data_IF_733743757465
#
_entry.id   IF_733743757465
#
_cell.length_a   1.000
_cell.length_b   1.000
_cell.length_c   1.000
_cell.angle_alpha   90.00
_cell.angle_beta   90.00
_cell.angle_gamma   90.00
#
_symmetry.space_group_name_H-M   'P 1'
#
loop_
_entity.id
_entity.type
_entity.pdbx_description
1 polymer ?
#
# COMPACT_ATOMS: atom_id res chain seq x y z
N UNK A 1 38.91 -17.16 -41.86
CA UNK A 1 37.78 -18.30 -41.70
C UNK A 1 38.01 -18.24 -40.34
N UNK A 2 38.38 -18.79 -39.25
CA UNK A 2 38.81 -18.94 -38.03
C UNK A 2 37.96 -18.03 -37.24
N UNK A 3 38.61 -16.60 -37.17
CA UNK A 3 37.59 -15.32 -36.92
C UNK A 3 36.08 -14.94 -36.51
N UNK A 4 35.52 -15.19 -38.06
CA UNK A 4 34.49 -15.43 -37.84
C UNK A 4 33.37 -16.63 -36.95
N UNK A 5 34.19 -17.83 -37.16
CA UNK A 5 33.53 -18.62 -36.61
C UNK A 5 33.66 -18.02 -34.94
N UNK A 6 34.52 -17.29 -34.40
CA UNK A 6 35.13 -17.43 -33.13
C UNK A 6 33.95 -16.06 -32.90
N UNK A 7 33.52 -15.28 -33.30
CA UNK A 7 33.04 -14.26 -33.35
C UNK A 7 31.46 -14.40 -33.14
N UNK A 8 30.80 -15.54 -34.30
CA UNK A 8 29.88 -15.99 -34.28
C UNK A 8 28.98 -16.73 -32.34
N UNK A 9 30.58 -17.31 -32.35
CA UNK A 9 30.38 -18.12 -31.23
C UNK A 9 29.99 -17.52 -30.31
N UNK A 10 30.75 -15.90 -30.03
CA UNK A 10 30.82 -15.31 -28.86
C UNK A 10 29.08 -14.54 -28.86
N UNK A 11 29.09 -14.40 -30.21
CA UNK A 11 27.34 -13.32 -30.28
C UNK A 11 26.47 -14.55 -29.63
N UNK A 12 26.82 -15.75 -30.10
CA UNK A 12 25.95 -16.68 -29.65
C UNK A 12 25.55 -16.66 -28.18
N UNK A 13 26.71 -16.58 -27.19
CA UNK A 13 27.20 -16.94 -26.04
C UNK A 13 26.17 -15.93 -25.48
N UNK A 14 26.78 -14.71 -26.34
CA UNK A 14 25.90 -13.52 -25.20
C UNK A 14 24.38 -13.57 -25.52
N UNK A 15 23.70 -13.52 -26.25
CA UNK A 15 22.62 -14.21 -26.90
C UNK A 15 21.77 -14.58 -25.73
N UNK A 16 22.09 -15.92 -25.18
CA UNK A 16 22.13 -16.96 -24.36
C UNK A 16 22.55 -16.47 -22.64
N UNK A 17 23.43 -15.86 -23.00
CA UNK A 17 23.46 -14.93 -21.77
C UNK A 17 22.44 -13.50 -21.36
N UNK A 18 21.89 -12.91 -22.01
CA UNK A 18 21.45 -11.86 -21.98
C UNK A 18 20.09 -12.36 -21.80
N UNK A 19 19.65 -13.77 -22.61
CA UNK A 19 18.08 -14.33 -21.97
C UNK A 19 18.06 -15.00 -20.90
N UNK A 20 19.12 -15.51 -20.11
CA UNK A 20 19.22 -15.48 -19.23
C UNK A 20 18.91 -14.37 -18.17
N UNK A 21 19.38 -13.41 -18.14
CA UNK A 21 19.68 -12.21 -17.47
C UNK A 21 17.93 -11.87 -17.11
N UNK A 22 17.26 -11.94 -18.02
CA UNK A 22 15.74 -11.55 -18.42
C UNK A 22 14.98 -12.47 -17.96
N UNK A 23 15.11 -13.84 -17.96
CA UNK A 23 14.46 -14.90 -17.18
C UNK A 23 14.35 -14.54 -15.62
N UNK A 24 15.60 -14.34 -15.10
CA UNK A 24 16.13 -13.83 -13.65
C UNK A 24 15.35 -13.04 -13.50
N UNK A 25 15.34 -11.73 -14.76
CA UNK A 25 14.50 -10.53 -13.71
C UNK A 25 13.17 -10.56 -14.01
N UNK A 26 12.50 -11.40 -15.22
CA UNK A 26 11.15 -11.71 -14.69
C UNK A 26 10.76 -12.52 -13.58
N UNK A 27 11.47 -13.61 -12.73
CA UNK A 27 11.27 -14.41 -12.12
C UNK A 27 11.42 -13.68 -11.01
N UNK A 28 12.33 -12.68 -10.61
CA UNK A 28 12.10 -11.61 -9.69
C UNK A 28 11.19 -10.61 -9.65
N UNK A 29 10.41 -10.28 -10.64
CA UNK A 29 9.28 -9.71 -10.55
C UNK A 29 8.09 -10.41 -10.63
N UNK A 30 8.25 -11.68 -10.87
CA UNK A 30 6.78 -12.15 -10.52
C UNK A 30 7.28 -12.54 -8.68
N UNK A 31 8.22 -12.99 -8.49
CA UNK A 31 8.00 -12.89 -6.68
C UNK A 31 7.63 -11.60 -6.33
N UNK A 32 8.21 -10.26 -6.58
CA UNK A 32 7.88 -9.50 -5.65
C UNK A 32 6.65 -9.09 -6.23
N UNK A 33 5.92 -9.02 -7.32
CA UNK A 33 4.64 -8.92 -7.41
C UNK A 33 3.95 -10.31 -7.17
N UNK A 34 3.93 -11.15 -6.76
CA UNK A 34 3.17 -12.32 -5.92
C UNK A 34 2.64 -11.12 -4.78
N UNK A 35 1.47 -11.37 -4.00
CA UNK A 35 0.99 -10.91 -3.47
C UNK A 35 0.96 -11.56 -2.01
N UNK A 36 1.00 -10.92 -0.98
CA UNK A 36 1.19 -11.46 0.64
C UNK A 36 0.27 -12.85 0.83
N UNK A 37 0.76 -14.16 1.34
CA UNK A 37 -0.25 -15.15 1.92
C UNK A 37 -0.41 -15.32 3.27
N UNK A 38 -0.29 -13.45 3.97
CA UNK A 38 -0.45 -13.77 5.23
C UNK A 38 -1.65 -13.47 5.33
N UNK A 39 -2.20 -14.21 6.46
CA UNK A 39 -3.74 -13.39 7.20
C UNK A 39 -3.95 -12.04 7.34
N UNK A 40 -5.06 -11.66 7.15
CA UNK A 40 -5.27 -10.14 7.45
C UNK A 40 -4.93 -9.81 8.72
N UNK A 41 -5.61 -10.89 10.11
CA UNK A 41 -5.08 -10.42 11.63
C UNK A 41 -3.77 -10.83 11.55
N UNK A 42 -2.47 -11.29 11.29
CA UNK A 42 -1.59 -11.62 11.51
C UNK A 42 -0.60 -10.18 10.89
N UNK A 43 -1.09 -9.28 10.20
CA UNK A 43 -0.63 -8.14 9.46
C UNK A 43 -1.34 -6.97 10.35
N UNK A 44 -2.63 -7.14 10.39
CA UNK A 44 -3.48 -6.00 10.87
C UNK A 44 -2.70 -5.96 12.70
N UNK A 45 -2.59 -7.13 13.36
CA UNK A 45 -1.57 -7.49 14.63
C UNK A 45 -0.45 -6.80 14.92
N UNK A 46 0.44 -6.86 13.87
CA UNK A 46 2.01 -6.04 13.57
C UNK A 46 1.57 -4.75 12.99
N UNK A 47 0.91 -3.67 12.24
CA UNK A 47 0.43 -2.47 12.16
C UNK A 47 -0.18 -2.33 13.51
N UNK A 48 -1.12 -2.78 14.20
CA UNK A 48 -1.87 -1.80 15.25
C UNK A 48 -1.51 -2.07 16.28
N UNK A 49 -0.25 -3.09 16.82
CA UNK A 49 0.71 -2.44 17.78
C UNK A 49 1.55 -1.60 17.77
N UNK A 50 1.72 -1.00 16.38
CA UNK A 50 2.96 -0.27 16.19
C UNK A 50 2.16 1.48 15.99
N UNK A 51 0.79 1.19 16.32
CA UNK A 51 0.18 2.75 15.75
C UNK A 51 -0.19 3.18 17.23
N UNK A 52 0.42 4.88 17.26
CA UNK A 52 -0.08 5.88 18.09
C UNK A 52 -1.18 5.87 18.42
N UNK A 53 -1.98 5.32 18.96
CA UNK A 53 -3.53 5.36 19.14
C UNK A 53 -4.03 6.03 20.01
N UNK A 54 -3.53 7.03 21.00
CA UNK A 54 -3.81 7.71 21.78
C UNK A 54 -4.49 9.38 21.79
N UNK A 55 -4.74 9.84 20.13
CA UNK A 55 -5.66 10.66 19.70
C UNK A 55 -6.63 9.81 18.84
N UNK A 56 -6.79 8.85 18.55
CA UNK A 56 -7.44 7.85 17.64
C UNK A 56 -8.24 7.11 17.84
N UNK A 57 -9.61 6.49 17.42
CA UNK A 57 -10.54 5.73 17.89
C UNK A 57 -10.50 4.93 16.63
N UNK A 58 -10.66 3.41 16.55
CA UNK A 58 -11.09 2.37 15.75
C UNK A 58 -12.71 2.81 14.87
N UNK A 59 -12.50 2.56 14.29
CA UNK A 59 -13.69 3.74 13.38
C UNK A 59 -15.12 2.95 13.01
N UNK A 60 -14.85 1.59 13.53
CA UNK A 60 -15.89 -0.20 13.23
C UNK A 60 -16.44 -0.15 12.01
N UNK A 61 -16.86 -1.64 11.94
CA UNK A 61 -17.10 -1.70 10.42
C UNK A 61 -18.20 -0.83 9.45
N UNK A 62 -18.86 0.24 10.22
CA UNK A 62 -19.40 0.97 9.80
C UNK A 62 -18.86 2.15 8.85
N UNK A 63 -17.78 2.67 9.78
CA UNK A 63 -16.73 3.94 9.29
C UNK A 63 -16.01 3.35 7.91
N UNK A 64 -15.55 2.79 7.22
CA UNK A 64 -15.29 2.47 5.90
C UNK A 64 -16.48 2.90 5.05
N UNK A 65 -17.60 2.58 4.80
CA UNK A 65 -18.83 2.65 4.53
C UNK A 65 -18.88 4.45 4.57
N UNK A 66 -18.43 4.94 5.97
CA UNK A 66 -19.29 6.54 6.18
C UNK A 66 -18.62 7.35 5.28
N UNK A 67 -16.59 6.76 5.35
CA UNK A 67 -15.54 7.73 5.04
C UNK A 67 -14.99 7.54 3.60
N UNK A 68 -15.40 6.23 3.00
CA UNK A 68 -14.79 6.00 1.76
C UNK A 68 -15.64 5.26 0.68
N UNK A 69 -17.48 5.08 1.32
CA UNK A 69 -18.30 4.70 0.46
C UNK A 69 -17.95 3.42 0.42
N UNK A 70 -17.33 2.64 1.14
CA UNK A 70 -17.32 1.29 0.75
C UNK A 70 -17.50 0.19 1.86
N UNK A 71 -18.35 -1.19 1.66
CA UNK A 71 -18.70 -2.23 2.70
C UNK A 71 -17.55 -3.00 3.07
N UNK A 72 -17.56 -3.30 4.47
CA UNK A 72 -16.48 -2.92 4.97
C UNK A 72 -16.84 -5.14 4.98
N UNK A 73 -17.79 -5.38 4.51
CA UNK A 73 -17.94 -7.18 4.63
C UNK A 73 -17.69 -7.25 3.31
N UNK A 74 -17.27 -6.37 2.13
CA UNK A 74 -16.85 -6.85 0.64
C UNK A 74 -15.75 -7.34 0.28
N UNK A 75 -14.88 -7.49 1.85
CA UNK A 75 -13.53 -7.60 1.84
C UNK A 75 -13.29 -8.97 2.97
N UNK A 76 -11.87 -9.15 2.86
CA UNK A 76 -11.24 -10.51 3.97
C UNK A 76 -10.86 -9.36 5.40
N UNK A 77 -10.93 -8.45 5.45
CA UNK A 77 -10.51 -7.97 6.19
C UNK A 77 -10.20 -6.33 6.27
N UNK A 78 -11.03 -5.53 7.25
CA UNK A 78 -10.64 -3.93 7.39
C UNK A 78 -10.55 -3.60 8.86
N UNK A 79 -9.39 -2.56 9.06
CA UNK A 79 -9.32 -1.75 10.30
C UNK A 79 -8.96 -0.81 9.78
N UNK A 80 -9.40 -0.08 10.62
CA UNK A 80 -9.82 1.92 10.19
C UNK A 80 -9.58 2.77 11.58
N UNK A 81 -8.56 3.23 11.64
CA UNK A 81 -8.42 3.77 12.75
C UNK A 81 -8.78 5.64 12.12
N UNK A 82 -9.51 6.40 12.71
CA UNK A 82 -9.56 7.76 12.93
C UNK A 82 -9.12 8.79 13.75
N UNK A 83 -9.13 9.60 13.30
CA UNK A 83 -8.99 11.04 14.82
C UNK A 83 -10.09 11.14 15.52
N UNK A 84 -9.81 11.42 16.59
CA UNK A 84 -11.15 11.54 17.79
C UNK A 84 -11.66 13.04 17.76
N UNK A 85 -10.66 14.01 17.01
CA UNK A 85 -10.86 15.04 16.96
C UNK A 85 -10.95 15.38 15.34
N UNK A 86 -12.53 16.23 15.32
CA UNK A 86 -12.61 16.62 13.64
C UNK A 86 -11.22 17.57 13.18
N UNK A 87 -10.79 18.24 13.84
CA UNK A 87 -9.29 18.50 13.71
C UNK A 87 -8.17 18.31 13.43
N UNK A 88 -8.10 17.15 13.36
CA UNK A 88 -7.21 15.96 13.29
C UNK A 88 -7.33 15.23 11.66
N UNK A 89 -6.29 15.31 10.40
CA UNK A 89 -6.27 14.70 9.64
C UNK A 89 -5.93 13.16 9.77
N UNK A 90 -5.09 13.08 11.31
CA UNK A 90 -4.95 11.76 11.15
C UNK A 90 -5.30 10.52 11.25
N UNK A 91 -5.22 9.81 9.87
CA UNK A 91 -6.09 8.22 9.28
C UNK A 91 -5.06 7.02 9.57
N UNK A 92 -5.33 6.14 9.87
CA UNK A 92 -5.09 4.82 9.40
C UNK A 92 -5.90 3.66 8.92
N UNK A 93 -5.66 3.24 7.41
CA UNK A 93 -6.59 2.64 7.00
C UNK A 93 -5.83 1.13 6.32
N UNK A 94 -6.37 -0.03 6.70
CA UNK A 94 -5.54 -1.43 6.17
C UNK A 94 -6.82 -2.07 5.66
N UNK A 95 -6.66 -2.55 4.37
CA UNK A 95 -7.53 -3.66 3.82
C UNK A 95 -6.97 -4.55 3.29
N UNK A 96 -7.64 -5.85 3.38
CA UNK A 96 -7.08 -6.94 2.76
C UNK A 96 -8.58 -7.28 1.83
N UNK A 97 -8.12 -6.89 0.05
CA UNK A 97 -9.26 -7.52 -0.77
C UNK A 97 -9.81 -9.17 -0.86
N UNK A 98 -10.84 -9.12 -1.87
CA UNK A 98 -10.69 -10.73 -2.53
C UNK A 98 -9.62 -10.80 -3.51
N UNK A 99 -9.48 -9.75 -4.67
CA UNK A 99 -9.02 -9.82 -5.74
C UNK A 99 -7.79 -8.33 -5.38
N UNK A 100 -6.80 -8.05 -6.87
CA UNK A 100 -6.41 -7.60 -7.16
C UNK A 100 -7.27 -6.18 -7.50
N UNK A 101 -8.22 -6.62 -8.17
CA UNK A 101 -8.85 -5.14 -8.98
C UNK A 101 -9.72 -4.39 -8.09
N UNK A 102 -10.23 -5.26 -6.97
CA UNK A 102 -10.83 -4.51 -5.80
C UNK A 102 -9.25 -3.48 -5.22
N UNK A 103 -8.33 -4.05 -4.68
CA UNK A 103 -7.05 -3.42 -3.84
C UNK A 103 -6.91 -2.21 -4.86
N UNK A 104 -7.32 -2.05 -6.21
CA UNK A 104 -7.25 -0.41 -7.15
C UNK A 104 -8.43 0.11 -6.93
N UNK A 105 -9.67 -0.48 -6.45
CA UNK A 105 -10.90 0.44 -6.35
C UNK A 105 -10.72 0.81 -5.11
N UNK A 106 -10.40 0.07 -4.16
CA UNK A 106 -10.22 1.10 -2.61
C UNK A 106 -8.90 1.87 -2.70
N UNK A 107 -8.13 1.49 -3.25
CA UNK A 107 -6.81 2.93 -3.47
C UNK A 107 -7.33 3.75 -4.52
N UNK A 108 -8.27 3.95 -5.41
CA UNK A 108 -9.33 4.93 -5.85
C UNK A 108 -10.07 5.61 -4.96
N UNK A 109 -10.59 4.82 -3.22
CA UNK A 109 -11.45 5.48 -2.89
C UNK A 109 -10.05 6.45 -1.41
N UNK A 110 -9.28 5.94 -1.25
CA UNK A 110 -8.10 6.58 -0.68
C UNK A 110 -7.70 7.35 -1.05
N UNK A 111 -7.62 7.57 -2.44
CA UNK A 111 -6.65 9.00 -2.72
C UNK A 111 -8.46 10.00 -2.99
N UNK A 112 -9.43 9.57 -3.18
CA UNK A 112 -10.40 10.66 -3.21
C UNK A 112 -10.67 11.63 -2.11
N UNK A 113 -10.43 10.34 -1.03
CA UNK A 113 -10.55 10.63 0.69
C UNK A 113 -9.71 11.76 0.77
N UNK A 114 -8.62 11.14 0.26
CA UNK A 114 -7.15 12.05 0.94
C UNK A 114 -7.45 13.59 -0.02
N UNK A 115 -7.37 13.82 -0.56
CA UNK A 115 -7.84 15.12 -1.37
C UNK A 115 -9.26 15.62 -0.94
N UNK A 116 -10.55 15.06 -0.58
CA UNK A 116 -11.06 15.77 -0.09
C UNK A 116 -10.91 15.84 1.22
N UNK A 117 -10.38 15.64 2.14
CA UNK A 117 -9.40 15.60 3.77
C UNK A 117 -8.58 17.04 3.02
N UNK A 118 -7.66 16.79 2.14
CA UNK A 118 -6.90 18.33 1.96
C UNK A 118 -7.72 19.21 1.83
N UNK A 119 -9.30 19.32 0.60
CA UNK A 119 -9.43 20.41 0.79
C UNK A 119 -10.49 21.03 1.89
N UNK A 120 -10.35 20.08 2.78
CA UNK A 120 -11.77 20.07 4.38
C UNK A 120 -10.66 20.82 4.91
N UNK A 121 -8.97 21.09 5.08
CA UNK A 121 -8.18 21.66 5.87
C UNK A 121 -8.06 22.86 5.15
N UNK A 122 -7.91 23.10 3.85
CA UNK A 122 -6.88 23.63 2.54
C UNK A 122 -7.44 25.39 3.39
N UNK A 123 -6.69 26.17 3.94
CA UNK A 123 -6.79 27.75 4.07
C UNK A 123 -6.94 28.10 5.85
N UNK A 124 -6.91 26.59 6.30
CA UNK A 124 -7.21 26.78 8.31
C UNK A 124 -6.39 26.13 8.36
N UNK A 125 -5.66 25.39 8.43
CA UNK A 125 -4.63 24.05 9.13
C UNK A 125 -3.57 23.98 8.44
N UNK A 126 -2.60 24.86 7.65
CA UNK A 126 -1.92 24.40 6.78
C UNK A 126 -0.93 22.79 7.22
N UNK A 127 -1.17 22.53 8.39
CA UNK A 127 -0.55 21.14 9.30
C UNK A 127 -0.64 20.33 9.07
N UNK A 128 -2.39 20.37 9.00
CA UNK A 128 -3.32 19.44 8.27
C UNK A 128 -3.09 18.73 6.74
N UNK A 129 -3.03 19.71 6.28
CA UNK A 129 -2.44 19.76 4.49
C UNK A 129 -1.56 19.33 4.49
N UNK A 130 -0.64 19.49 5.01
CA UNK A 130 1.02 19.09 5.15
C UNK A 130 1.19 17.39 5.07
N UNK A 131 0.75 16.96 6.65
CA UNK A 131 0.35 15.42 6.97
C UNK A 131 -0.70 14.56 5.29
N UNK A 132 -1.53 15.22 4.60
CA UNK A 132 -2.53 14.72 3.93
C UNK A 132 -1.13 14.77 2.67
N UNK A 133 -0.55 15.82 2.62
CA UNK A 133 0.30 15.76 1.77
C UNK A 133 1.53 14.51 1.51
N UNK A 134 2.08 14.49 2.60
CA UNK A 134 2.94 13.31 3.04
C UNK A 134 2.42 12.09 3.01
N UNK A 135 0.91 11.78 3.31
CA UNK A 135 0.27 10.39 3.73
C UNK A 135 1.27 9.30 2.63
N UNK A 136 0.91 7.59 3.44
CA UNK A 136 1.48 7.30 2.83
C UNK A 136 0.47 6.06 2.39
N UNK A 137 0.57 5.70 1.00
CA UNK A 137 -0.48 5.19 0.45
C UNK A 137 0.11 4.21 -0.36
N UNK A 138 0.14 2.62 -0.39
CA UNK A 138 0.59 1.87 -0.60
C UNK A 138 -0.18 0.19 -0.88
N UNK A 139 0.04 -0.08 -1.96
CA UNK A 139 -0.78 -1.14 -2.37
C UNK A 139 0.07 -2.83 -2.56
N UNK A 140 -0.32 -3.57 -2.11
CA UNK A 140 0.70 -4.75 -2.28
C UNK A 140 -0.30 -6.03 -2.33
N UNK A 141 -0.22 -6.26 -3.74
CA UNK A 141 -1.41 -7.66 -4.17
C UNK A 141 -2.41 -7.14 -3.25
N UNK A 142 -3.35 -8.11 -2.75
CA UNK A 142 -4.46 -7.58 -2.17
C UNK A 142 -4.51 -6.82 -1.07
N UNK A 143 -3.60 -6.21 -0.67
CA UNK A 143 -3.51 -5.70 0.62
C UNK A 143 -3.45 -4.04 0.21
N UNK A 144 -4.27 -3.16 0.79
CA UNK A 144 -4.18 -1.60 0.52
C UNK A 144 -3.74 -1.09 2.15
N UNK A 145 -2.84 -0.46 2.21
CA UNK A 145 -2.37 0.54 3.44
C UNK A 145 -2.33 2.07 3.07
N UNK A 146 -3.27 3.02 4.18
CA UNK A 146 -3.13 4.14 3.92
C UNK A 146 -3.10 4.68 5.20
N UNK A 147 -1.91 5.15 5.33
CA UNK A 147 -1.32 6.09 7.05
C UNK A 147 -1.27 7.95 6.81
N UNK A 148 -2.00 8.55 7.17
CA UNK A 148 -1.85 10.06 7.72
C UNK A 148 -1.50 10.11 8.80
N UNK A 149 0.21 10.66 9.33
CA UNK A 149 0.21 10.59 10.55
C UNK A 149 1.63 11.18 10.46
N UNK A 150 2.21 11.98 11.48
CA UNK A 150 3.98 12.49 11.70
C UNK A 150 4.52 10.77 11.21
N UNK A 151 4.13 9.86 11.86
CA UNK A 151 4.84 8.55 11.47
C UNK A 151 4.23 7.65 10.46
N UNK A 152 3.82 8.37 9.36
CA UNK A 152 3.17 7.61 8.44
C UNK A 152 4.43 6.13 7.55
N UNK A 153 5.25 6.83 7.36
CA UNK A 153 6.13 6.39 6.95
C UNK A 153 6.88 5.13 7.44
N UNK A 154 6.65 5.27 8.84
CA UNK A 154 7.27 4.00 9.49
C UNK A 154 6.43 3.02 10.22
N UNK A 155 5.31 3.43 9.69
CA UNK A 155 3.95 2.47 9.63
C UNK A 155 3.77 2.14 8.66
N UNK A 156 3.86 2.41 7.41
CA UNK A 156 4.15 2.01 5.99
C UNK A 156 5.26 1.03 6.07
N UNK A 157 6.30 1.08 6.55
CA UNK A 157 7.61 0.25 7.00
C UNK A 157 6.95 -1.11 7.74
N UNK A 158 6.25 -1.01 8.67
CA UNK A 158 5.90 -1.88 9.40
C UNK A 158 5.01 -3.05 8.66
N UNK A 159 3.84 -2.50 7.61
CA UNK A 159 3.11 -2.86 6.88
C UNK A 159 3.99 -3.51 6.29
N UNK A 160 5.02 -3.11 5.50
CA UNK A 160 5.78 -3.79 3.99
C UNK A 160 6.30 -5.09 4.78
N UNK A 161 7.02 -4.97 5.62
CA UNK A 161 8.04 -6.13 6.24
C UNK A 161 6.91 -7.35 6.89
N UNK A 162 5.24 -6.94 7.50
CA UNK A 162 4.64 -7.70 7.40
C UNK A 162 3.95 -8.52 6.65
N UNK A 163 4.37 -8.54 5.58
CA UNK A 163 3.28 -9.32 4.23
C UNK A 163 4.33 -10.73 3.83
#
# INVERSE_FOLDING_TARGET
>A
MTDKIKNLKKTVVIKYALVAVIVVYVALLLIFTSGSTKSFAAVEKKVEVSLDTKAMKKAGVQGLKRYYGLNSADYEGVMLYTAESSMSAQEILLVKTKTTEQAEEVKAAVEQRRANRRNDFDGYAPDQVQLLDEAQISVRGKFVFYAVSPKAETYKSVFSKSL
#
